data_IF_005357493479
#
_entry.id   IF_005357493479
#
_cell.length_a   1.000
_cell.length_b   1.000
_cell.length_c   1.000
_cell.angle_alpha   90.00
_cell.angle_beta   90.00
_cell.angle_gamma   90.00
#
_symmetry.space_group_name_H-M   'P 1'
#
loop_
_entity.id
_entity.type
_entity.pdbx_description
1 polymer ?
#
# COMPACT_ATOMS: atom_id res chain seq x y z
N UNK A 1 -31.25 -16.07 -9.29
CA UNK A 1 -31.20 -16.31 -7.83
C UNK A 1 -32.62 -15.90 -7.25
N UNK A 2 -33.43 -15.47 -8.06
CA UNK A 2 -34.60 -14.88 -7.21
C UNK A 2 -35.79 -16.83 -7.44
N UNK A 3 -35.07 -17.78 -8.07
CA UNK A 3 -35.62 -18.80 -8.13
C UNK A 3 -36.16 -19.69 -6.98
N UNK A 4 -34.99 -19.54 -5.97
CA UNK A 4 -34.35 -20.56 -4.83
C UNK A 4 -35.43 -20.29 -3.55
N UNK A 5 -35.49 -18.78 -3.65
CA UNK A 5 -36.41 -18.26 -2.51
C UNK A 5 -37.81 -18.56 -2.81
N UNK A 6 -37.89 -18.75 -3.86
CA UNK A 6 -39.87 -19.08 -4.38
C UNK A 6 -39.65 -20.52 -4.13
N UNK A 7 -38.76 -21.42 -4.02
CA UNK A 7 -39.04 -22.92 -3.57
C UNK A 7 -39.30 -23.50 -2.58
N UNK A 8 -38.46 -22.68 -1.13
CA UNK A 8 -38.10 -22.19 0.09
C UNK A 8 -39.99 -21.81 0.86
N UNK A 9 -40.30 -21.11 0.28
CA UNK A 9 -41.88 -20.39 0.69
C UNK A 9 -42.97 -21.20 0.75
N UNK A 10 -42.78 -22.15 -0.36
CA UNK A 10 -44.07 -23.65 -1.34
C UNK A 10 -44.07 -24.80 -0.01
N UNK A 11 -43.60 -24.92 0.93
CA UNK A 11 -43.32 -25.93 1.75
C UNK A 11 -43.72 -25.90 3.21
N UNK A 12 -44.94 -25.80 3.90
CA UNK A 12 -45.22 -25.99 5.16
C UNK A 12 -46.72 -26.04 5.40
N UNK A 13 -47.30 -26.72 5.53
CA UNK A 13 -48.67 -27.50 5.36
C UNK A 13 -49.46 -26.88 6.94
N UNK A 14 -49.93 -24.92 7.33
CA UNK A 14 -50.47 -24.45 8.17
C UNK A 14 -51.46 -23.64 7.83
N UNK A 15 -53.10 -24.00 7.36
CA UNK A 15 -54.00 -23.21 6.16
C UNK A 15 -54.40 -22.24 6.78
N UNK A 16 -54.45 -21.50 8.04
CA UNK A 16 -55.83 -20.63 8.26
C UNK A 16 -55.12 -19.18 9.28
N UNK A 17 -53.69 -19.05 9.75
CA UNK A 17 -53.31 -17.77 10.17
C UNK A 17 -52.53 -17.24 9.18
N UNK A 18 -52.62 -17.30 7.98
CA UNK A 18 -51.54 -17.12 6.84
C UNK A 18 -51.01 -15.77 6.58
N UNK A 19 -52.06 -15.03 6.22
CA UNK A 19 -51.86 -13.63 5.92
C UNK A 19 -51.16 -12.92 6.81
N UNK A 20 -51.40 -12.41 8.14
CA UNK A 20 -50.42 -11.85 8.83
C UNK A 20 -49.22 -12.70 9.23
N UNK A 21 -48.87 -13.59 9.64
CA UNK A 21 -47.66 -14.89 9.90
C UNK A 21 -47.17 -14.59 8.18
N UNK A 22 -47.29 -14.69 7.17
CA UNK A 22 -46.84 -14.67 6.05
C UNK A 22 -45.88 -12.79 5.52
N UNK A 23 -46.42 -12.29 5.76
CA UNK A 23 -46.25 -11.12 5.76
C UNK A 23 -44.99 -10.47 6.49
N UNK A 24 -45.15 -11.23 8.05
CA UNK A 24 -44.61 -10.93 8.71
C UNK A 24 -42.84 -12.00 7.77
N UNK A 25 -43.04 -13.05 8.24
CA UNK A 25 -42.40 -13.84 7.39
C UNK A 25 -41.09 -13.29 6.25
N UNK A 26 -42.15 -12.67 5.25
CA UNK A 26 -41.39 -12.10 3.87
C UNK A 26 -41.07 -10.61 4.49
N UNK A 27 -41.59 -9.78 5.34
CA UNK A 27 -40.99 -8.80 5.82
C UNK A 27 -40.00 -8.76 6.30
N UNK A 28 -39.60 -9.64 6.94
CA UNK A 28 -38.10 -10.32 7.71
C UNK A 28 -37.33 -10.83 6.96
N UNK A 29 -37.64 -11.80 6.10
CA UNK A 29 -36.95 -12.78 5.26
C UNK A 29 -36.11 -10.91 3.86
N UNK A 30 -37.04 -9.54 3.98
CA UNK A 30 -36.80 -8.62 2.78
C UNK A 30 -35.64 -7.66 3.80
N UNK A 31 -36.07 -7.36 5.01
CA UNK A 31 -35.25 -7.00 5.85
C UNK A 31 -33.98 -7.54 6.43
N UNK A 32 -33.83 -8.99 5.84
CA UNK A 32 -32.59 -9.66 6.55
C UNK A 32 -31.46 -9.33 5.34
N UNK A 33 -32.18 -9.73 4.42
CA UNK A 33 -31.52 -9.48 3.47
C UNK A 33 -31.23 -8.54 2.99
N UNK A 34 -31.74 -6.90 2.93
CA UNK A 34 -31.40 -5.67 2.65
C UNK A 34 -30.40 -5.96 4.00
N UNK A 35 -30.11 -6.20 4.88
CA UNK A 35 -29.24 -5.93 5.97
C UNK A 35 -27.62 -6.49 5.61
N UNK A 36 -27.93 -8.00 5.20
CA UNK A 36 -26.90 -8.74 4.84
C UNK A 36 -26.30 -7.85 3.51
N UNK A 37 -27.21 -7.50 2.21
CA UNK A 37 -26.71 -6.48 1.25
C UNK A 37 -26.03 -5.76 1.39
N UNK A 38 -26.06 -4.57 3.00
CA UNK A 38 -25.76 -3.77 3.31
C UNK A 38 -24.41 -4.00 3.91
N UNK A 39 -24.73 -4.74 4.56
CA UNK A 39 -22.97 -5.50 5.53
C UNK A 39 -22.07 -5.82 4.55
N UNK A 40 -22.67 -6.35 2.96
CA UNK A 40 -21.45 -6.98 2.20
C UNK A 40 -21.22 -6.01 1.27
N UNK A 41 -21.75 -4.73 1.47
CA UNK A 41 -21.61 -3.85 0.99
C UNK A 41 -20.22 -2.62 1.78
N UNK A 42 -20.64 -2.79 2.77
CA UNK A 42 -19.72 -2.09 4.20
C UNK A 42 -18.39 -2.94 4.26
N UNK A 43 -18.93 -4.11 3.90
CA UNK A 43 -17.63 -5.03 4.31
C UNK A 43 -16.52 -5.11 2.64
N UNK A 44 -17.34 -4.72 1.16
CA UNK A 44 -16.64 -4.77 0.50
C UNK A 44 -15.63 -3.17 0.40
N UNK A 45 -16.36 -2.14 0.82
CA UNK A 45 -15.99 -0.98 1.05
C UNK A 45 -14.65 -0.73 1.95
N UNK A 46 -14.92 -1.51 3.07
CA UNK A 46 -13.85 -1.71 3.82
C UNK A 46 -12.54 -2.40 3.51
N UNK A 47 -12.80 -3.44 2.80
CA UNK A 47 -11.89 -4.23 2.70
C UNK A 47 -11.06 -3.28 1.07
N UNK A 48 -11.71 -2.60 0.15
CA UNK A 48 -11.23 -1.76 -0.43
C UNK A 48 -10.55 -0.36 -0.03
N UNK A 49 -11.02 -0.23 0.79
CA UNK A 49 -10.52 1.19 1.40
C UNK A 49 -9.35 0.69 2.15
N UNK A 50 -9.05 0.10 2.25
CA UNK A 50 -7.91 -0.10 2.72
C UNK A 50 -7.82 -0.09 4.49
N UNK A 51 -7.02 -0.10 5.67
CA UNK A 51 -6.93 0.76 6.93
C UNK A 51 -5.53 1.43 6.26
N UNK A 52 -5.24 2.43 5.47
CA UNK A 52 -4.58 3.29 5.00
C UNK A 52 -4.54 4.20 6.29
N UNK A 53 -3.70 4.15 7.41
CA UNK A 53 -3.17 5.52 7.97
C UNK A 53 -2.49 6.50 7.33
N UNK A 54 -3.43 7.65 7.47
CA UNK A 54 -2.84 8.56 6.40
C UNK A 54 -1.84 8.78 6.35
N UNK A 55 -0.83 8.72 5.23
CA UNK A 55 0.34 8.33 5.29
C UNK A 55 0.48 10.18 4.75
N UNK A 56 1.65 11.08 5.51
CA UNK A 56 2.78 12.16 5.18
C UNK A 56 2.99 11.90 3.80
N UNK A 57 2.23 11.28 2.77
CA UNK A 57 2.82 10.50 1.04
C UNK A 57 2.58 12.29 -0.03
N UNK A 58 2.69 13.22 0.56
CA UNK A 58 2.23 14.08 -0.60
C UNK A 58 3.28 15.22 0.13
N UNK A 59 3.30 16.04 -0.77
CA UNK A 59 4.39 17.03 -0.52
C UNK A 59 4.40 18.27 0.51
N UNK A 60 3.01 18.74 0.72
CA UNK A 60 2.98 19.79 1.52
C UNK A 60 2.69 18.97 3.14
N UNK A 61 2.50 18.20 2.72
CA UNK A 61 2.58 16.99 4.69
C UNK A 61 4.22 16.96 5.11
N UNK A 62 4.79 16.65 4.42
CA UNK A 62 6.11 16.44 3.85
C UNK A 62 6.95 17.80 4.46
N UNK A 63 6.84 18.87 3.51
CA UNK A 63 7.26 20.08 3.74
C UNK A 63 7.52 20.41 5.60
N UNK A 64 6.29 20.63 5.74
CA UNK A 64 6.24 21.13 7.40
C UNK A 64 6.82 19.95 8.13
N UNK A 65 6.48 19.15 8.06
CA UNK A 65 7.26 18.04 8.68
C UNK A 65 9.18 17.87 8.97
N UNK A 66 9.63 18.47 7.30
CA UNK A 66 11.11 18.82 7.56
C UNK A 66 11.29 20.32 7.62
N UNK A 67 10.83 21.28 7.80
CA UNK A 67 10.95 22.65 8.13
C UNK A 67 10.62 22.61 9.73
N UNK A 68 10.17 21.62 10.34
CA UNK A 68 9.94 21.64 11.69
C UNK A 68 11.27 20.70 11.96
N UNK A 69 12.03 20.24 11.12
CA UNK A 69 13.25 19.28 11.31
C UNK A 69 12.81 17.68 12.23
N UNK A 70 11.29 17.46 12.14
CA UNK A 70 10.13 15.77 12.48
C UNK A 70 11.17 15.20 11.74
N UNK A 71 11.46 15.11 10.41
CA UNK A 71 11.81 14.07 9.26
C UNK A 71 13.45 15.25 8.86
N UNK A 72 13.90 13.92 8.73
CA UNK A 72 15.21 14.42 7.90
C UNK A 72 15.58 14.03 6.81
N UNK A 73 15.74 14.59 5.67
CA UNK A 73 15.91 13.66 3.92
C UNK A 73 17.39 12.97 4.33
N UNK A 74 16.69 11.20 3.21
CA UNK A 74 18.15 10.28 3.57
C UNK A 74 18.40 10.01 1.85
N UNK A 75 19.64 10.33 1.49
CA UNK A 75 20.09 10.12 0.32
C UNK A 75 21.14 9.44 0.11
N UNK A 76 21.29 7.73 -0.67
CA UNK A 76 22.53 6.83 -0.54
C UNK A 76 23.73 8.18 -1.32
N UNK A 77 25.05 8.13 -0.23
CA UNK A 77 26.31 9.20 -1.35
C UNK A 77 26.34 8.25 -2.97
N UNK A 78 26.56 9.70 -3.53
CA UNK A 78 27.15 9.43 -4.61
C UNK A 78 25.80 9.74 -6.19
N UNK A 79 24.35 9.44 -5.45
CA UNK A 79 23.56 9.90 -5.98
C UNK A 79 23.17 10.94 -5.94
N UNK A 80 22.84 11.65 -7.70
CA UNK A 80 22.75 12.48 -7.87
C UNK A 80 21.59 13.71 -6.97
N UNK A 81 20.94 12.91 -6.03
CA UNK A 81 19.92 13.82 -5.06
C UNK A 81 20.79 14.17 -3.82
N UNK A 82 22.08 13.03 -3.29
CA UNK A 82 22.72 13.76 -2.08
C UNK A 82 23.59 15.13 -2.97
N UNK A 83 23.93 14.84 -4.20
CA UNK A 83 24.77 16.25 -4.51
C UNK A 83 23.99 17.43 -5.11
N UNK A 84 22.60 17.02 -5.04
CA UNK A 84 21.80 18.30 -5.38
C UNK A 84 21.23 18.95 -3.90
N UNK A 85 21.51 18.06 -2.46
CA UNK A 85 20.76 18.51 -1.35
C UNK A 85 22.34 19.37 -1.15
N UNK A 86 23.40 18.60 -1.17
CA UNK A 86 24.56 19.59 -0.89
C UNK A 86 24.78 20.77 -1.66
N UNK A 87 24.02 20.89 -2.71
CA UNK A 87 24.52 22.20 -3.57
C UNK A 87 23.21 23.26 -3.13
N UNK A 88 21.42 22.83 -3.10
CA UNK A 88 20.35 23.52 -3.13
C UNK A 88 20.40 24.49 -2.07
N UNK A 89 20.84 24.26 -0.86
CA UNK A 89 21.25 25.29 0.28
C UNK A 89 21.77 26.34 0.48
N UNK A 90 22.41 26.40 -0.81
CA UNK A 90 23.35 27.91 -1.40
C UNK A 90 22.08 29.07 -2.17
N UNK A 91 21.00 28.48 -2.23
CA UNK A 91 20.06 29.53 -2.42
C UNK A 91 19.02 30.40 -1.79
N UNK A 92 18.92 31.66 -2.13
CA UNK A 92 18.38 32.58 -0.77
C UNK A 92 15.88 32.68 -1.06
N UNK A 93 15.82 31.37 -2.11
CA UNK A 93 14.77 31.17 -2.20
C UNK A 93 14.07 29.83 -1.38
N UNK A 94 13.36 30.20 -0.40
CA UNK A 94 12.61 29.11 0.72
C UNK A 94 11.61 28.48 0.12
N UNK A 95 10.93 28.21 -1.11
CA UNK A 95 9.48 28.05 -1.11
C UNK A 95 9.51 26.43 -1.57
N UNK A 96 10.67 26.09 -1.80
CA UNK A 96 10.65 24.55 -2.47
C UNK A 96 10.60 23.14 -1.52
N UNK A 97 10.04 22.21 -1.05
CA UNK A 97 10.90 21.37 -0.84
C UNK A 97 12.09 20.46 -1.11
N UNK A 98 12.65 21.09 -1.88
CA UNK A 98 14.38 20.50 -1.63
C UNK A 98 15.11 21.52 -1.18
N UNK A 99 14.65 22.56 -0.99
CA UNK A 99 15.81 23.67 -0.45
C UNK A 99 15.35 23.28 1.08
N UNK A 100 14.27 22.78 1.41
CA UNK A 100 13.77 22.65 2.93
C UNK A 100 14.58 21.29 3.37
N UNK A 101 14.60 20.46 2.15
CA UNK A 101 15.72 19.45 2.51
C UNK A 101 16.89 19.54 2.32
N UNK A 102 17.72 20.38 1.86
CA UNK A 102 18.94 20.93 1.55
C UNK A 102 19.19 21.57 2.92
N UNK A 103 18.38 22.62 3.24
CA UNK A 103 18.42 23.23 4.62
C UNK A 103 18.72 22.17 6.18
N UNK A 104 17.86 21.02 6.07
CA UNK A 104 17.89 20.25 6.88
C UNK A 104 19.02 19.22 7.10
N UNK A 105 19.27 18.75 5.75
CA UNK A 105 20.65 18.35 5.76
C UNK A 105 22.27 19.19 5.95
N UNK A 106 22.23 20.14 6.12
CA UNK A 106 23.64 20.85 6.23
C UNK A 106 23.60 21.07 7.30
N UNK A 107 22.33 21.34 8.38
CA UNK A 107 21.95 21.37 10.07
C UNK A 107 22.60 19.93 10.57
N UNK A 108 22.34 18.84 10.04
CA UNK A 108 22.59 17.45 10.40
C UNK A 108 24.24 17.06 10.06
N UNK A 109 24.62 17.71 9.19
CA UNK A 109 26.17 17.92 8.91
C UNK A 109 26.65 18.55 10.05
N UNK A 110 26.24 19.92 9.80
CA UNK A 110 27.13 20.40 11.02
C UNK A 110 26.84 19.95 12.53
N UNK A 111 25.79 19.21 13.21
CA UNK A 111 25.49 19.07 14.31
C UNK A 111 26.29 17.65 14.46
N UNK A 112 26.45 16.38 13.45
CA UNK A 112 27.05 15.58 13.45
C UNK A 112 28.56 15.15 13.48
N UNK A 113 29.02 16.72 13.51
CA UNK A 113 30.72 16.04 13.55
C UNK A 113 31.72 15.14 12.19
N UNK A 114 31.79 15.56 10.96
CA UNK A 114 32.51 15.07 9.84
C UNK A 114 32.11 13.33 9.74
N UNK A 115 31.55 12.40 10.83
CA UNK A 115 31.00 11.32 10.37
C UNK A 115 29.87 11.45 9.47
N UNK A 116 29.94 11.65 8.24
CA UNK A 116 29.57 10.91 6.54
C UNK A 116 29.68 9.62 7.03
N UNK A 117 28.88 9.18 7.55
CA UNK A 117 28.83 7.79 7.35
C UNK A 117 28.07 7.40 6.06
N UNK A 118 28.63 6.87 5.21
CA UNK A 118 27.99 6.62 3.82
C UNK A 118 26.97 5.53 4.44
N UNK A 119 25.67 6.82 3.88
CA UNK A 119 24.11 5.95 4.27
C UNK A 119 23.75 4.78 2.91
N UNK A 120 24.15 3.74 3.02
CA UNK A 120 23.95 2.25 2.22
C UNK A 120 22.53 2.80 1.84
N UNK A 121 21.82 2.18 0.59
CA UNK A 121 20.31 2.07 0.74
C UNK A 121 19.20 1.15 1.53
N UNK A 122 19.90 0.46 2.25
CA UNK A 122 19.11 -0.11 3.02
C UNK A 122 19.49 0.22 4.56
N UNK A 123 20.30 1.34 4.80
CA UNK A 123 20.63 2.12 6.31
C UNK A 123 19.31 3.42 5.78
N UNK A 124 18.78 3.89 4.55
CA UNK A 124 18.00 5.28 4.39
C UNK A 124 16.81 4.26 4.96
N UNK A 125 16.62 3.17 4.33
CA UNK A 125 15.42 2.37 4.00
C UNK A 125 15.04 2.06 5.65
N UNK A 126 16.10 1.56 6.66
CA UNK A 126 15.80 1.56 7.74
C UNK A 126 15.35 2.25 8.63
N UNK A 127 16.06 3.99 8.30
CA UNK A 127 15.72 4.57 8.63
C UNK A 127 14.34 5.50 8.37
N UNK A 128 13.86 5.56 7.38
CA UNK A 128 12.11 5.79 6.73
C UNK A 128 11.65 5.02 7.77
N UNK A 129 11.60 3.36 7.77
CA UNK A 129 10.94 1.94 8.26
C UNK A 129 10.97 2.98 9.60
N UNK A 130 11.58 3.29 10.56
CA UNK A 130 11.82 3.69 11.62
C UNK A 130 11.15 5.40 12.20
N UNK A 131 10.52 5.58 10.84
CA UNK A 131 9.70 7.08 10.82
C UNK A 131 10.91 8.37 10.86
N UNK A 132 12.10 8.33 11.01
CA UNK A 132 12.82 9.23 11.61
C UNK A 132 13.07 9.92 10.42
N UNK A 133 12.87 9.24 8.88
CA UNK A 133 13.63 9.70 7.50
C UNK A 133 12.85 9.69 6.28
N UNK A 134 12.77 10.78 5.50
CA UNK A 134 12.48 10.47 4.18
C UNK A 134 13.65 10.17 3.11
N UNK A 135 13.47 8.91 2.56
CA UNK A 135 14.52 8.19 1.57
C UNK A 135 13.73 8.57 0.21
N UNK A 136 14.86 9.12 -0.13
CA UNK A 136 14.92 9.76 -1.08
C UNK A 136 15.51 9.31 -2.66
N UNK A 137 14.96 8.67 -3.44
CA UNK A 137 15.02 7.64 -4.92
C UNK A 137 14.54 7.92 -5.91
N UNK A 138 15.08 7.45 -6.98
CA UNK A 138 14.88 7.24 -8.19
C UNK A 138 13.62 6.61 -8.48
N UNK A 139 12.75 7.59 -9.10
CA UNK A 139 11.33 6.30 -9.43
C UNK A 139 11.76 5.08 -10.97
N UNK A 140 12.81 5.14 -10.94
CA UNK A 140 13.28 3.45 -11.98
C UNK A 140 13.64 2.71 -11.17
N UNK A 141 14.54 3.09 -9.56
CA UNK A 141 14.44 2.26 -8.80
C UNK A 141 13.53 1.58 -7.82
N UNK A 142 12.47 2.32 -7.69
CA UNK A 142 11.24 2.04 -6.82
C UNK A 142 11.07 0.59 -7.01
N UNK A 143 10.96 -0.15 -8.42
CA UNK A 143 10.70 -1.60 -8.43
C UNK A 143 11.83 -2.62 -8.25
N UNK A 144 12.85 -2.17 -7.54
CA UNK A 144 13.46 -2.84 -6.63
C UNK A 144 13.34 -3.12 -5.44
N UNK A 145 12.97 -1.90 -4.83
CA UNK A 145 12.67 -1.82 -3.51
C UNK A 145 11.44 -1.94 -3.22
N UNK A 146 10.26 -2.07 -3.38
CA UNK A 146 8.91 -2.82 -3.97
C UNK A 146 9.35 -4.19 -3.22
N UNK A 147 10.37 -4.93 -3.55
CA UNK A 147 10.37 -6.38 -3.02
C UNK A 147 10.91 -6.70 -1.58
N UNK A 148 11.24 -5.39 -1.08
CA UNK A 148 12.00 -5.38 0.21
C UNK A 148 10.88 -5.84 1.25
N UNK A 149 11.47 -6.43 2.19
CA UNK A 149 10.52 -6.99 3.12
C UNK A 149 9.76 -5.59 4.11
N UNK A 150 10.73 -4.55 4.34
CA UNK A 150 10.06 -3.55 4.48
C UNK A 150 9.15 -2.67 4.04
N UNK A 151 9.03 -2.90 2.57
CA UNK A 151 7.90 -2.49 2.17
C UNK A 151 6.71 -3.28 1.68
N UNK A 152 6.81 -4.44 1.79
CA UNK A 152 5.69 -5.41 1.88
C UNK A 152 5.10 -5.86 3.42
N UNK A 153 5.78 -5.41 4.41
CA UNK A 153 4.97 -4.83 5.87
C UNK A 153 3.80 -3.84 5.67
N UNK A 154 4.11 -2.83 4.84
CA UNK A 154 3.86 -1.63 4.94
C UNK A 154 4.75 -0.76 5.74
N UNK A 155 5.93 -0.68 6.10
CA UNK A 155 6.39 0.06 6.88
C UNK A 155 7.28 1.33 6.20
N UNK A 156 7.39 1.53 4.83
CA UNK A 156 7.42 1.88 4.02
C UNK A 156 6.60 2.80 3.11
N UNK A 157 6.14 3.49 2.82
CA UNK A 157 4.84 4.10 1.96
C UNK A 157 5.84 5.39 0.92
N UNK A 158 5.23 4.97 -0.47
CA UNK A 158 6.04 5.85 -1.57
C UNK A 158 5.03 7.09 -1.53
N UNK A 159 5.56 8.41 -1.94
CA UNK A 159 4.91 9.84 -1.97
C UNK A 159 4.36 9.21 -3.63
N UNK A 160 3.24 10.75 -3.52
CA UNK A 160 2.43 10.54 -4.30
C UNK A 160 2.96 11.27 -5.50
N UNK A 161 4.01 11.87 -5.44
CA UNK A 161 4.33 13.34 -5.98
C UNK A 161 5.70 12.85 -6.41
N UNK A 162 6.53 13.12 -7.74
CA UNK A 162 7.61 13.14 -8.20
C UNK A 162 8.57 14.68 -7.47
N UNK A 163 9.39 14.57 -7.17
CA UNK A 163 9.90 15.94 -6.35
C UNK A 163 11.02 16.69 -7.86
N UNK A 164 11.40 15.82 -8.19
CA UNK A 164 12.33 16.61 -9.88
C UNK A 164 12.39 15.30 -10.55
N UNK A 165 12.06 15.96 -11.91
CA UNK A 165 12.45 15.29 -12.66
C UNK A 165 13.96 15.15 -13.67
N UNK A 166 14.85 13.91 -13.30
CA UNK A 166 16.33 13.75 -13.81
C UNK A 166 16.26 13.25 -15.04
N UNK A 167 16.35 14.23 -16.23
CA UNK A 167 16.92 13.29 -16.99
C UNK A 167 18.03 12.51 -17.38
N UNK A 168 17.90 11.37 -17.83
CA UNK A 168 18.99 10.09 -17.52
C UNK A 168 19.84 10.17 -19.13
N UNK A 169 20.76 9.76 -19.39
CA UNK A 169 21.68 9.80 -20.55
C UNK A 169 22.99 9.01 -20.38
N UNK A 170 23.53 9.00 -21.29
CA UNK A 170 25.13 8.71 -21.30
C UNK A 170 26.14 9.08 -21.37
N UNK A 171 26.61 8.65 -20.24
CA UNK A 171 27.75 9.79 -19.58
C UNK A 171 29.00 9.33 -20.69
N UNK A 172 29.84 10.56 -21.25
CA UNK A 172 30.78 10.09 -22.47
C UNK A 172 31.80 11.25 -21.62
N UNK A 173 32.96 10.88 -22.13
CA UNK A 173 34.54 11.94 -22.39
C UNK A 173 33.70 13.02 -23.72
N UNK A 174 34.15 14.01 -23.03
CA UNK A 174 34.07 15.69 -23.94
C UNK A 174 34.63 15.09 -25.34
N UNK A 175 35.78 14.46 -25.29
CA UNK A 175 36.43 13.94 -26.64
C UNK A 175 36.32 12.95 -27.17
N UNK A 176 35.44 11.85 -27.01
CA UNK A 176 35.07 10.91 -27.48
C UNK A 176 34.70 10.90 -28.77
N UNK A 177 35.42 10.10 -29.79
CA UNK A 177 35.23 10.35 -31.35
C UNK A 177 33.80 9.90 -31.67
N UNK A 178 33.23 8.90 -30.94
CA UNK A 178 31.78 8.41 -31.17
C UNK A 178 30.66 9.40 -30.70
N UNK A 179 30.94 10.53 -29.74
CA UNK A 179 29.95 11.18 -29.20
C UNK A 179 28.74 11.61 -29.98
N UNK A 180 29.12 11.85 -31.28
CA UNK A 180 27.92 12.11 -32.21
C UNK A 180 26.73 11.29 -32.53
N UNK A 181 28.12 9.74 -33.09
CA UNK A 181 26.94 8.56 -33.30
C UNK A 181 26.13 7.88 -32.15
N UNK A 182 26.66 8.13 -30.60
CA UNK A 182 25.69 7.88 -29.87
C UNK A 182 24.69 8.03 -29.69
N UNK A 183 24.89 9.60 -29.87
CA UNK A 183 23.86 10.42 -29.48
C UNK A 183 22.77 9.95 -30.80
N UNK A 184 23.08 10.26 -31.70
CA UNK A 184 22.40 9.99 -33.21
C UNK A 184 21.83 8.54 -32.81
N UNK A 185 22.03 7.62 -32.16
CA UNK A 185 21.38 6.44 -31.80
C UNK A 185 20.61 6.50 -30.75
N UNK A 186 21.00 7.19 -29.83
CA UNK A 186 20.37 7.14 -28.57
C UNK A 186 18.69 8.18 -29.08
N UNK A 187 18.96 8.96 -29.41
CA UNK A 187 17.53 9.74 -30.32
C UNK A 187 16.50 9.01 -31.00
N UNK A 188 17.27 8.18 -32.42
CA UNK A 188 16.59 7.01 -32.76
C UNK A 188 15.96 6.06 -32.19
N UNK A 189 16.53 5.37 -30.85
CA UNK A 189 15.89 4.32 -30.20
C UNK A 189 15.06 5.37 -29.11
N UNK A 190 14.63 6.41 -29.29
CA UNK A 190 13.57 7.22 -28.52
C UNK A 190 12.40 7.61 -29.49
N UNK A 191 12.46 7.83 -30.55
CA UNK A 191 11.86 7.68 -31.93
C UNK A 191 10.78 6.50 -32.33
N UNK A 192 11.71 5.55 -32.74
CA UNK A 192 11.60 4.12 -32.93
C UNK A 192 10.73 3.95 -31.95
N UNK A 193 10.53 4.52 -30.09
CA UNK A 193 9.59 4.09 -29.35
C UNK A 193 10.26 2.85 -28.36
N UNK A 194 11.42 2.48 -28.82
CA UNK A 194 12.53 1.28 -27.93
C UNK A 194 12.37 1.30 -26.67
N UNK A 195 12.76 2.33 -26.10
CA UNK A 195 12.76 3.07 -25.30
C UNK A 195 11.78 2.87 -24.37
N UNK A 196 10.77 3.29 -24.52
CA UNK A 196 8.63 2.89 -24.27
C UNK A 196 8.68 1.56 -24.03
N UNK A 197 9.17 0.80 -25.11
CA UNK A 197 8.62 -0.33 -25.64
C UNK A 197 9.36 -1.31 -23.73
N UNK A 198 10.42 -0.94 -23.76
CA UNK A 198 11.75 -1.60 -22.77
C UNK A 198 10.80 -1.31 -20.93
N UNK A 199 10.95 -0.01 -21.45
CA UNK A 199 10.42 0.64 -20.08
C UNK A 199 8.83 -0.23 -19.55
N UNK A 200 8.04 -0.21 -21.24
CA UNK A 200 6.74 -0.80 -20.56
C UNK A 200 6.65 -2.29 -20.07
N UNK A 201 7.68 -3.30 -20.83
CA UNK A 201 8.21 -4.34 -19.98
C UNK A 201 8.75 -4.28 -18.92
N UNK A 202 9.75 -3.73 -18.21
CA UNK A 202 10.00 -3.42 -16.83
C UNK A 202 9.10 -3.00 -15.81
N UNK A 203 7.83 -2.24 -16.38
CA UNK A 203 7.16 -1.64 -15.22
C UNK A 203 5.74 -2.94 -15.26
N UNK A 204 5.51 -3.39 -16.56
CA UNK A 204 4.97 -4.67 -16.67
C UNK A 204 5.07 -5.92 -15.39
N UNK A 205 6.55 -5.99 -15.06
CA UNK A 205 7.08 -6.73 -13.99
C UNK A 205 7.21 -6.54 -12.88
N UNK A 206 7.02 -4.73 -12.29
CA UNK A 206 6.53 -4.45 -11.28
C UNK A 206 5.60 -4.24 -11.15
N UNK A 207 4.36 -4.24 -11.77
CA UNK A 207 3.11 -3.73 -11.44
C UNK A 207 2.35 -5.30 -11.31
N UNK A 208 2.63 -6.57 -11.75
CA UNK A 208 2.47 -8.08 -11.45
C UNK A 208 2.60 -8.02 -10.06
N UNK A 209 4.00 -8.11 -9.73
CA UNK A 209 4.51 -8.01 -8.35
C UNK A 209 3.45 -6.95 -7.36
N UNK A 210 3.45 -6.05 -7.51
CA UNK A 210 1.98 -5.07 -6.66
C UNK A 210 0.53 -5.90 -6.22
N UNK A 211 0.25 -6.57 -7.32
CA UNK A 211 -0.84 -7.26 -7.74
C UNK A 211 -1.09 -7.97 -6.60
N UNK A 212 0.08 -9.32 -6.48
CA UNK A 212 0.41 -10.13 -5.62
C UNK A 212 0.83 -9.80 -4.62
N UNK A 213 0.85 -8.72 -3.94
CA UNK A 213 1.02 -7.80 -2.85
C UNK A 213 -0.17 -7.18 -2.38
N UNK A 214 -1.33 -6.77 -2.92
CA UNK A 214 -2.43 -6.45 -2.27
C UNK A 214 -3.87 -7.65 -2.67
N UNK A 215 -2.71 -9.10 -3.07
CA UNK A 215 -3.93 -10.58 -2.50
C UNK A 215 -4.66 -10.22 -1.31
N UNK A 216 -5.73 -9.88 -0.79
CA UNK A 216 -6.08 -10.07 0.01
C UNK A 216 -5.63 -10.47 1.21
N UNK A 217 -5.19 -9.63 2.59
CA UNK A 217 -4.12 -9.99 3.52
C UNK A 217 -4.69 -11.50 4.42
N UNK A 218 -4.22 -11.87 4.19
CA UNK A 218 -4.75 -13.58 5.04
C UNK A 218 -5.43 -13.48 6.17
N UNK A 219 -4.33 -12.01 6.87
CA UNK A 219 -4.43 -12.12 8.43
C UNK A 219 -6.35 -11.56 8.63
N UNK A 220 -7.07 -10.86 8.00
CA UNK A 220 -8.41 -10.29 8.25
C UNK A 220 -9.59 -11.94 7.81
N UNK A 221 -9.22 -12.94 7.06
CA UNK A 221 -9.76 -13.77 7.23
C UNK A 221 -9.49 -14.98 7.51
N UNK A 222 -8.39 -14.95 9.00
CA UNK A 222 -7.95 -15.30 9.57
C UNK A 222 -8.58 -15.57 10.91
N UNK A 223 -9.09 -13.87 11.31
CA UNK A 223 -10.09 -13.66 12.24
C UNK A 223 -11.51 -14.17 12.55
N UNK A 224 -12.37 -14.07 11.28
CA UNK A 224 -13.64 -14.63 10.42
C UNK A 224 -13.55 -16.16 10.71
N UNK A 225 -12.23 -16.64 10.51
CA UNK A 225 -12.39 -18.35 10.60
C UNK A 225 -12.27 -19.22 12.15
N UNK A 226 -11.37 -18.00 12.67
CA UNK A 226 -11.21 -18.11 13.95
C UNK A 226 -12.72 -18.44 15.02
N UNK A 227 -13.88 -17.26 14.51
CA UNK A 227 -14.89 -17.23 15.37
C UNK A 227 -15.77 -17.97 14.94
N UNK A 228 -16.01 -18.75 13.76
CA UNK A 228 -16.73 -19.42 12.93
C UNK A 228 -16.25 -21.05 13.62
N UNK A 229 -14.85 -21.21 13.62
CA UNK A 229 -14.33 -22.64 14.35
C UNK A 229 -14.68 -22.40 15.89
N UNK A 230 -14.78 -21.01 16.58
CA UNK A 230 -15.43 -20.96 18.28
C UNK A 230 -16.76 -21.59 18.22
N UNK A 231 -17.59 -20.83 17.28
CA UNK A 231 -19.10 -21.02 17.27
C UNK A 231 -19.30 -22.55 16.70
N UNK A 232 -18.37 -23.05 15.80
CA UNK A 232 -18.80 -24.64 15.28
C UNK A 232 -18.61 -25.51 16.50
N UNK A 233 -17.43 -25.33 17.55
CA UNK A 233 -17.38 -26.01 18.43
C UNK A 233 -17.76 -25.72 19.96
N UNK A 234 -18.64 -24.46 19.95
CA UNK A 234 -19.50 -24.61 21.15
C UNK A 234 -21.24 -25.24 20.77
N UNK A 235 -21.48 -25.18 19.44
CA UNK A 235 -22.66 -25.73 18.91
C UNK A 235 -22.29 -26.88 19.66
N UNK A 236 -21.49 -27.89 19.11
CA UNK A 236 -20.98 -29.46 19.14
C UNK A 236 -20.94 -29.76 20.55
N UNK A 237 -20.81 -28.82 21.52
CA UNK A 237 -20.33 -29.07 22.97
C UNK A 237 -22.04 -28.78 23.74
N UNK A 238 -22.50 -27.97 22.99
CA UNK A 238 -24.09 -27.41 23.55
C UNK A 238 -24.85 -29.26 23.18
N UNK A 239 -24.73 -29.41 21.64
CA UNK A 239 -25.24 -30.79 21.59
C UNK A 239 -24.65 -32.00 22.14
N UNK A 240 -23.90 -31.99 22.85
CA UNK A 240 -23.29 -32.74 23.32
C UNK A 240 -23.29 -32.64 24.27
N UNK A 241 -23.79 -31.93 25.72
CA UNK A 241 -24.71 -32.10 27.06
C UNK A 241 -26.10 -32.35 26.99
N UNK A 242 -26.91 -31.97 25.72
CA UNK A 242 -28.50 -31.82 25.46
C UNK A 242 -28.33 -33.61 25.29
N UNK A 243 -27.28 -34.15 24.19
CA UNK A 243 -27.75 -36.11 24.11
C UNK A 243 -27.30 -36.70 25.36
N UNK A 244 -26.29 -36.05 26.02
CA UNK A 244 -25.89 -36.63 27.91
C UNK A 244 -27.41 -36.58 28.65
N UNK A 245 -27.71 -35.32 28.60
CA UNK A 245 -29.03 -35.11 29.76
C UNK A 245 -30.14 -35.40 28.98
N UNK A 246 -30.55 -35.70 27.97
CA UNK A 246 -31.70 -36.68 27.32
C UNK A 246 -31.65 -37.74 27.76
N UNK A 247 -30.30 -38.95 27.60
CA UNK A 247 -30.12 -40.25 27.83
C UNK A 247 -29.73 -40.31 28.92
N UNK A 248 -30.40 -38.85 30.36
CA UNK A 248 -30.57 -39.61 31.73
C UNK A 248 -32.01 -39.86 31.87
N UNK A 249 -32.26 -41.12 32.30
CA UNK A 249 -33.44 -41.69 32.48
C UNK A 249 -34.18 -40.25 33.91
N UNK A 250 -35.39 -40.31 33.44
CA UNK A 250 -35.99 -39.46 34.31
C UNK A 250 -36.46 -39.95 35.78
N UNK A 251 -36.28 -39.51 36.68
CA UNK A 251 -35.97 -39.92 38.27
C UNK A 251 -37.48 -39.59 38.29
#
# INVERSE_FOLDING_TARGET
>A
MAVFASVLLLSSPLEAERTAGRLLITAWLVASFSLATCLQSLLTTTITAGSGWEADNTVDKLYYKLESGQLAPCSPPGFYLDVLLGNAGRGNKRDNIIDAMAAVAHRLESSAGHLKTPHSITSCMEKAAKGTHVFLITAVARCWYKKSLLYRRGLIIEGEEALLAIPTGFAMKKSYYLRHEIDHIARRLVETGWNHRRARKLFWLCQEQENSLRELNPWNIRLFLGVMCIGCSLSAVVLGIELVVGCMPAR
#
